data_IF_716182348528
#
_entry.id   IF_716182348528
#
_cell.length_a   1.000
_cell.length_b   1.000
_cell.length_c   1.000
_cell.angle_alpha   90.00
_cell.angle_beta   90.00
_cell.angle_gamma   90.00
#
_symmetry.space_group_name_H-M   'P 1'
#
loop_
_entity.id
_entity.type
_entity.pdbx_description
1 polymer ?
#
# COMPACT_ATOMS: atom_id res chain seq x y z
N UNK A 1 -4.34 24.73 -9.17
CA UNK A 1 -2.99 25.53 -9.13
C UNK A 1 -1.75 24.79 -9.65
N UNK A 2 -1.30 25.38 -10.88
CA UNK A 2 -0.10 24.63 -10.86
C UNK A 2 0.98 25.45 -9.88
N UNK A 3 2.64 24.93 -10.23
CA UNK A 3 3.66 25.17 -9.50
C UNK A 3 4.29 25.86 -10.63
N UNK A 4 5.23 26.49 -10.40
CA UNK A 4 5.87 27.34 -11.75
C UNK A 4 6.52 26.35 -12.42
N UNK A 5 6.99 24.81 -11.31
CA UNK A 5 7.23 23.65 -12.54
C UNK A 5 6.09 22.83 -12.89
N UNK A 6 4.80 23.43 -13.08
CA UNK A 6 3.73 22.69 -13.65
C UNK A 6 3.31 21.49 -13.12
N UNK A 7 3.89 20.99 -11.64
CA UNK A 7 2.83 20.57 -10.61
C UNK A 7 2.11 20.75 -10.17
N UNK A 8 0.53 20.09 -9.82
CA UNK A 8 -0.83 20.33 -9.08
C UNK A 8 -0.02 20.23 -7.79
N UNK A 9 0.13 21.61 -7.75
CA UNK A 9 0.25 21.84 -6.08
C UNK A 9 -0.42 21.16 -4.83
N UNK A 10 -1.71 21.12 -4.99
CA UNK A 10 -3.25 20.49 -4.50
C UNK A 10 -2.73 19.04 -4.40
N UNK A 11 -2.72 18.42 -5.54
CA UNK A 11 -3.01 16.81 -5.70
C UNK A 11 -1.19 16.46 -4.94
N UNK A 12 -0.72 17.48 -5.12
CA UNK A 12 0.74 16.56 -3.93
C UNK A 12 0.20 17.08 -2.55
N UNK A 13 -0.16 18.43 -2.53
CA UNK A 13 -0.53 17.54 -0.82
C UNK A 13 -1.44 17.09 0.04
N UNK A 14 -2.61 16.44 -1.24
CA UNK A 14 -3.44 15.82 -1.14
C UNK A 14 -2.54 14.45 -0.57
N UNK A 15 -1.84 14.16 -1.74
CA UNK A 15 -0.93 12.84 -1.78
C UNK A 15 -0.62 12.29 -0.48
N UNK A 16 0.13 13.62 0.36
CA UNK A 16 0.92 13.63 0.96
C UNK A 16 0.03 13.58 2.58
N UNK A 17 -0.68 14.28 2.58
CA UNK A 17 -1.84 13.69 3.69
C UNK A 17 -2.43 12.31 3.86
N UNK A 18 -2.45 12.05 2.41
CA UNK A 18 -3.31 10.46 2.47
C UNK A 18 -2.21 9.33 2.60
N UNK A 19 -1.24 9.74 2.30
CA UNK A 19 0.38 9.05 2.79
C UNK A 19 0.80 9.15 4.22
N UNK A 20 0.64 10.26 4.58
CA UNK A 20 0.69 10.21 6.14
C UNK A 20 -0.40 9.49 6.90
N UNK A 21 -1.64 9.48 6.15
CA UNK A 21 -3.07 8.73 7.08
C UNK A 21 -2.56 7.53 7.00
N UNK A 22 -2.13 6.67 6.18
CA UNK A 22 -1.98 5.04 5.80
C UNK A 22 -1.24 4.71 7.22
N UNK A 23 -0.18 4.70 7.39
CA UNK A 23 0.32 4.38 8.82
C UNK A 23 -0.65 4.59 9.66
N UNK A 24 -1.13 5.99 10.16
CA UNK A 24 -2.05 6.28 11.41
C UNK A 24 -3.28 5.16 11.29
N UNK A 25 -4.15 5.18 10.44
CA UNK A 25 -4.80 3.62 9.88
C UNK A 25 -4.34 2.56 10.08
N UNK A 26 -3.09 1.89 9.76
CA UNK A 26 -2.71 0.64 9.86
C UNK A 26 -2.11 0.50 11.37
N UNK A 27 -1.72 1.46 12.08
CA UNK A 27 -1.46 1.23 13.12
C UNK A 27 -2.66 0.87 14.92
N UNK A 28 -3.85 1.93 13.96
CA UNK A 28 -5.18 1.86 14.74
C UNK A 28 -5.59 0.46 14.06
N UNK A 29 -5.67 -0.26 13.44
CA UNK A 29 -6.38 -1.30 13.33
C UNK A 29 -5.44 -2.85 13.75
N UNK A 30 -4.33 -2.78 13.53
CA UNK A 30 -3.12 -3.93 14.00
C UNK A 30 -2.97 -3.78 15.57
N UNK A 31 -3.35 -2.37 16.15
CA UNK A 31 -3.66 -2.96 17.80
C UNK A 31 -4.44 -3.03 18.00
N UNK A 32 -5.90 -2.84 17.55
CA UNK A 32 -7.34 -3.19 18.31
C UNK A 32 -7.84 -4.21 17.70
N UNK A 33 -7.40 -4.39 16.19
CA UNK A 33 -8.12 -6.00 15.70
C UNK A 33 -7.22 -6.91 15.53
N UNK A 34 -5.98 -7.15 15.75
CA UNK A 34 -5.21 -8.46 15.32
C UNK A 34 -4.17 -8.28 16.36
N UNK A 35 -4.74 -8.45 18.09
CA UNK A 35 -4.40 -9.13 19.24
C UNK A 35 -2.99 -7.85 19.36
N UNK A 36 -3.11 -6.84 19.38
CA UNK A 36 -2.17 -5.79 19.38
C UNK A 36 -0.56 -5.88 18.65
N UNK A 37 -0.50 -6.62 17.86
CA UNK A 37 0.07 -5.92 16.37
C UNK A 37 0.72 -4.45 16.37
N UNK A 38 2.13 -4.69 16.18
CA UNK A 38 2.98 -3.81 16.46
C UNK A 38 3.42 -3.38 14.93
N UNK A 39 3.25 -2.40 14.26
CA UNK A 39 3.90 -1.94 13.06
C UNK A 39 5.62 -2.30 12.99
N UNK A 40 6.62 -2.50 12.65
CA UNK A 40 8.22 -2.23 12.65
C UNK A 40 8.52 -3.33 12.71
N UNK A 41 9.87 -4.20 12.66
CA UNK A 41 10.94 -4.95 13.84
C UNK A 41 11.43 -4.90 14.89
N UNK A 42 11.39 -5.36 15.78
CA UNK A 42 11.62 -5.33 17.29
C UNK A 42 12.68 -6.76 17.65
N UNK A 43 13.70 -6.89 18.14
CA UNK A 43 14.71 -7.83 18.24
C UNK A 43 13.77 -8.94 18.42
N UNK A 44 14.15 -10.08 17.68
CA UNK A 44 13.68 -11.10 17.75
C UNK A 44 12.07 -11.30 16.73
N UNK A 45 11.70 -10.46 16.62
CA UNK A 45 9.90 -10.21 15.54
C UNK A 45 10.47 -9.99 14.43
N UNK A 46 10.04 -10.60 13.37
CA UNK A 46 10.07 -10.41 11.89
C UNK A 46 9.74 -8.69 11.30
N UNK A 47 10.35 -8.21 10.75
CA UNK A 47 10.10 -7.23 10.12
C UNK A 47 7.93 -7.01 9.46
N UNK A 48 7.47 -6.16 9.63
CA UNK A 48 6.29 -6.17 8.89
C UNK A 48 6.36 -5.96 7.33
N UNK A 49 5.87 -6.96 6.92
CA UNK A 49 6.05 -7.02 5.42
C UNK A 49 4.54 -6.00 4.75
N UNK A 50 4.96 -4.98 4.09
CA UNK A 50 4.60 -3.95 3.09
C UNK A 50 4.55 -3.69 2.25
N UNK A 51 3.37 -4.07 1.07
CA UNK A 51 3.27 -4.16 -0.30
C UNK A 51 2.66 -2.84 -0.56
N UNK A 52 3.44 -2.24 -1.82
CA UNK A 52 2.47 -0.69 -2.16
C UNK A 52 2.65 -1.19 -3.49
N UNK A 53 1.28 -1.16 -4.23
CA UNK A 53 0.62 -0.98 -5.52
C UNK A 53 0.99 0.67 -5.98
N UNK A 54 2.29 0.99 -6.90
CA UNK A 54 2.21 1.87 -7.56
C UNK A 54 3.35 2.68 -6.54
N UNK A 55 4.07 3.24 -7.49
CA UNK A 55 5.41 4.57 -7.00
C UNK A 55 4.63 5.43 -7.24
N UNK A 56 3.81 5.92 -6.27
CA UNK A 56 2.94 7.60 -6.42
C UNK A 56 3.59 8.55 -5.18
N UNK A 57 3.45 9.80 -5.26
CA UNK A 57 3.36 10.37 -3.72
C UNK A 57 3.09 9.76 -2.43
N UNK A 58 1.73 9.51 -2.40
CA UNK A 58 1.49 8.61 -1.19
C UNK A 58 2.23 7.42 -1.00
N UNK A 59 2.42 6.61 -1.74
CA UNK A 59 3.25 5.45 -1.62
C UNK A 59 4.84 5.74 -0.69
N UNK A 60 5.30 6.95 -1.72
CA UNK A 60 6.75 8.03 -1.24
C UNK A 60 6.17 8.16 0.24
N UNK A 61 5.06 9.04 0.67
CA UNK A 61 5.43 9.02 1.72
C UNK A 61 4.64 8.67 3.28
N UNK A 62 4.02 7.81 2.91
CA UNK A 62 3.55 6.36 4.06
C UNK A 62 5.02 5.80 3.80
N UNK A 63 5.61 5.18 2.73
CA UNK A 63 7.19 4.58 2.79
C UNK A 63 8.34 4.95 3.39
N UNK A 64 8.21 6.40 3.70
CA UNK A 64 8.94 7.03 4.63
C UNK A 64 9.01 6.44 6.21
N UNK A 65 7.59 7.21 6.85
CA UNK A 65 7.33 6.65 7.54
C UNK A 65 7.20 5.00 8.49
N UNK A 66 7.00 4.30 7.52
CA UNK A 66 7.03 2.76 7.89
C UNK A 66 8.72 2.17 7.95
N UNK A 67 9.44 2.81 6.89
CA UNK A 67 10.93 2.50 6.97
C UNK A 67 11.51 3.11 8.38
N UNK A 68 10.75 4.03 8.76
CA UNK A 68 11.27 4.47 10.08
C UNK A 68 11.07 3.68 11.48
N UNK A 69 9.98 2.50 10.98
CA UNK A 69 9.80 1.65 12.32
C UNK A 69 10.55 0.66 11.40
N UNK A 70 11.58 0.04 11.07
CA UNK A 70 11.65 -1.08 10.46
C UNK A 70 11.36 -1.90 9.51
N UNK A 71 9.79 -1.51 8.93
CA UNK A 71 9.51 -2.41 8.16
C UNK A 71 9.78 -2.83 7.14
N UNK A 72 9.48 -4.09 6.43
CA UNK A 72 9.88 -4.51 5.63
C UNK A 72 9.37 -3.85 4.18
N UNK A 73 9.70 -3.39 2.76
CA UNK A 73 8.65 -2.48 1.88
C UNK A 73 9.07 -3.45 0.54
N UNK A 74 8.02 -3.53 -0.13
CA UNK A 74 8.50 -3.96 -1.53
C UNK A 74 7.25 -2.60 -2.33
N UNK A 75 7.83 -2.41 -3.48
CA UNK A 75 7.12 -1.44 -4.68
C UNK A 75 7.13 -1.83 -5.90
N UNK A 76 5.70 -1.66 -6.11
CA UNK A 76 5.31 -2.49 -7.67
C UNK A 76 4.56 -1.68 -8.34
N UNK A 77 5.23 -0.99 -9.12
CA UNK A 77 4.82 -0.26 -10.57
C UNK A 77 4.60 -0.41 -12.27
N UNK A 78 4.33 0.01 -12.59
CA UNK A 78 4.27 -0.42 -14.27
C UNK A 78 5.73 0.14 -14.81
N UNK A 79 5.69 1.54 -13.99
CA UNK A 79 6.97 2.72 -14.84
C UNK A 79 8.50 2.40 -14.50
N UNK A 80 9.06 1.91 -14.66
CA UNK A 80 10.17 1.78 -14.65
C UNK A 80 11.21 2.87 -14.17
N UNK A 81 10.72 4.02 -14.89
CA UNK A 81 11.25 5.61 -14.48
C UNK A 81 10.59 5.69 -12.89
N UNK A 82 9.57 5.26 -12.36
CA UNK A 82 9.27 5.68 -11.47
C UNK A 82 9.50 5.22 -9.53
N UNK A 83 9.97 3.87 -10.37
CA UNK A 83 10.67 2.87 -9.50
C UNK A 83 11.99 3.27 -9.20
N UNK A 84 12.63 3.88 -10.16
CA UNK A 84 14.09 3.97 -10.00
C UNK A 84 13.82 5.62 -8.74
N UNK A 85 12.81 6.40 -9.66
CA UNK A 85 13.02 7.66 -8.58
C UNK A 85 12.90 7.60 -7.39
N UNK A 86 11.71 6.67 -6.80
CA UNK A 86 11.31 6.61 -5.57
C UNK A 86 12.57 5.74 -4.74
N UNK A 87 12.88 5.10 -5.41
CA UNK A 87 13.75 4.01 -4.81
C UNK A 87 15.22 4.90 -4.10
N UNK A 88 15.67 6.25 -5.17
CA UNK A 88 16.75 7.25 -5.14
C UNK A 88 15.90 8.05 -4.06
N UNK A 89 14.34 8.64 -4.43
CA UNK A 89 13.97 9.58 -2.58
C UNK A 89 13.81 8.96 -1.47
N UNK A 90 13.55 7.48 -1.30
CA UNK A 90 13.55 6.88 0.07
C UNK A 90 14.99 7.01 0.60
N UNK A 91 16.01 6.92 -0.42
CA UNK A 91 17.35 6.68 0.40
C UNK A 91 17.71 5.18 1.51
N UNK A 92 16.79 4.33 1.23
CA UNK A 92 17.01 3.04 1.91
C UNK A 92 16.49 1.50 0.89
N UNK A 93 17.33 0.70 1.56
CA UNK A 93 17.22 -0.17 0.18
C UNK A 93 15.94 -1.37 0.20
N UNK A 94 14.61 -0.98 -0.32
CA UNK A 94 13.44 -1.05 -0.84
C UNK A 94 13.48 -2.21 -2.45
N UNK A 95 12.84 -3.03 -1.82
CA UNK A 95 12.52 -3.90 -2.53
C UNK A 95 11.49 -3.19 -4.13
N UNK A 96 12.18 -3.11 -5.11
CA UNK A 96 10.98 -2.49 -6.44
C UNK A 96 11.57 -3.56 -7.60
N UNK A 97 9.83 -3.87 -7.96
CA UNK A 97 9.52 -4.38 -9.43
C UNK A 97 8.91 -3.97 -10.19
N UNK A 98 8.78 -4.00 -11.44
CA UNK A 98 7.31 -4.13 -12.35
C UNK A 98 6.39 -5.10 -11.86
N UNK A 99 5.20 -5.02 -12.79
CA UNK A 99 3.86 -5.93 -11.95
C UNK A 99 4.34 -7.33 -12.89
N UNK A 100 4.86 -7.94 -12.53
CA UNK A 100 5.55 -9.27 -12.95
C UNK A 100 4.71 -10.64 -12.21
N UNK A 101 3.58 -11.02 -12.56
CA UNK A 101 2.92 -11.93 -11.71
C UNK A 101 3.49 -12.77 -10.52
N UNK A 102 4.31 -13.53 -10.59
CA UNK A 102 4.83 -14.08 -10.01
C UNK A 102 5.30 -13.40 -8.57
N UNK A 103 6.28 -12.59 -8.61
CA UNK A 103 7.01 -11.52 -7.28
C UNK A 103 5.78 -10.69 -6.89
N UNK A 104 4.87 -10.59 -7.67
CA UNK A 104 3.93 -9.32 -6.92
C UNK A 104 2.82 -10.56 -6.27
N UNK A 105 2.48 -11.25 -6.88
CA UNK A 105 1.27 -13.01 -6.18
C UNK A 105 2.28 -13.02 -4.87
N UNK A 106 3.76 -13.65 -5.01
CA UNK A 106 4.21 -13.86 -3.88
C UNK A 106 4.29 -12.94 -2.66
N UNK A 107 4.51 -11.83 -3.38
CA UNK A 107 4.70 -10.28 -2.60
C UNK A 107 3.28 -10.10 -1.45
N UNK A 108 2.09 -10.44 -1.88
CA UNK A 108 1.02 -10.05 -1.88
C UNK A 108 0.02 -11.18 -0.52
N UNK A 109 0.94 -11.97 -1.17
CA UNK A 109 0.75 -13.57 -0.17
C UNK A 109 1.02 -13.28 1.33
N UNK A 110 2.31 -12.86 1.10
CA UNK A 110 3.08 -12.78 2.30
C UNK A 110 2.89 -11.16 3.02
N UNK A 111 2.28 -10.19 2.35
CA UNK A 111 1.85 -9.07 3.34
C UNK A 111 1.02 -9.21 4.21
N UNK A 112 1.65 -8.57 5.28
CA UNK A 112 0.95 -7.75 6.61
C UNK A 112 -0.28 -6.16 6.14
N UNK A 113 0.53 -6.00 5.08
CA UNK A 113 -0.18 -4.74 4.91
C UNK A 113 -0.14 -4.42 3.69
N UNK A 114 -1.01 -4.32 2.47
CA UNK A 114 -1.39 -3.81 1.18
C UNK A 114 -1.85 -2.49 1.19
N UNK A 115 -1.19 -1.47 0.60
CA UNK A 115 -1.65 0.04 0.04
C UNK A 115 -1.82 -0.12 -1.45
N UNK A 116 -2.62 0.35 -2.25
CA UNK A 116 -3.16 -0.04 -3.12
C UNK A 116 -3.25 1.73 -4.06
N UNK A 117 -1.89 2.63 -4.56
CA UNK A 117 -2.55 3.72 -5.26
C UNK A 117 -1.90 4.12 -6.72
N UNK A 118 -3.01 2.69 -7.44
CA UNK A 118 -2.25 2.60 -8.78
C UNK A 118 -3.40 3.04 -9.99
N UNK A 119 -3.16 4.01 -10.42
CA UNK A 119 -3.89 4.24 -11.80
C UNK A 119 -3.79 4.07 -12.90
N UNK A 120 -3.50 2.49 -12.54
CA UNK A 120 -3.25 2.07 -14.33
C UNK A 120 -4.61 1.66 -14.93
N UNK A 121 -4.68 2.58 -16.09
CA UNK A 121 -6.06 2.37 -16.87
C UNK A 121 -5.49 0.87 -17.74
N UNK A 122 -5.14 -0.10 -16.96
CA UNK A 122 -5.46 -1.61 -18.13
C UNK A 122 -6.83 -1.67 -18.03
N UNK A 123 -7.47 -1.91 -18.61
CA UNK A 123 -9.14 -1.92 -19.28
C UNK A 123 -9.19 -3.81 -18.29
N UNK A 124 -9.84 -3.81 -17.60
CA UNK A 124 -10.54 -5.22 -17.11
C UNK A 124 -9.60 -6.16 -16.44
N UNK A 125 -8.91 -6.21 -15.73
CA UNK A 125 -7.98 -6.63 -14.79
C UNK A 125 -7.86 -6.07 -14.33
N UNK A 126 -8.13 -7.06 -12.42
CA UNK A 126 -7.70 -6.53 -11.35
C UNK A 126 -5.72 -7.25 -11.06
N UNK A 127 -5.36 -6.23 -10.37
CA UNK A 127 -3.74 -6.41 -9.63
C UNK A 127 -4.22 -8.01 -8.73
N UNK A 128 -5.26 -8.02 -7.79
CA UNK A 128 -5.55 -9.17 -6.87
C UNK A 128 -6.93 -8.91 -6.93
N UNK A 129 -6.78 -10.56 -7.42
CA UNK A 129 -8.47 -11.43 -7.43
C UNK A 129 -8.93 -11.67 -6.24
N UNK A 130 -9.77 -12.07 -5.91
CA UNK A 130 -10.63 -12.72 -4.81
C UNK A 130 -9.65 -14.20 -4.39
N UNK A 131 -9.38 -14.85 -4.91
CA UNK A 131 -8.93 -16.07 -5.27
C UNK A 131 -7.23 -15.85 -4.20
N UNK A 132 -6.69 -14.57 -5.20
CA UNK A 132 -5.11 -13.80 -4.29
C UNK A 132 -5.27 -14.00 -2.50
N UNK A 133 -6.48 -13.26 -2.41
CA UNK A 133 -6.93 -12.11 -1.55
C UNK A 133 -7.29 -13.44 -0.30
N UNK A 134 -7.82 -14.51 -0.84
CA UNK A 134 -7.91 -15.71 -0.18
C UNK A 134 -6.58 -16.23 0.25
N UNK A 135 -5.49 -16.23 -0.51
CA UNK A 135 -4.46 -16.41 0.28
C UNK A 135 -3.32 -15.39 1.01
N UNK A 136 -3.61 -14.21 1.33
CA UNK A 136 -3.43 -13.63 1.92
C UNK A 136 -2.91 -14.17 3.47
N UNK A 137 -2.32 -13.14 4.24
CA UNK A 137 -2.06 -13.69 5.89
C UNK A 137 -3.89 -13.38 6.53
N UNK A 138 -3.99 -14.34 7.04
CA UNK A 138 -4.99 -14.24 8.57
C UNK A 138 -4.43 -12.98 8.76
N UNK A 139 -5.92 -11.89 9.32
CA UNK A 139 -5.46 -10.69 9.75
C UNK A 139 -4.63 -9.38 9.18
N UNK A 140 -4.22 -9.53 7.76
CA UNK A 140 -3.91 -8.38 6.64
C UNK A 140 -4.85 -7.52 6.39
N UNK A 141 -4.08 -6.22 6.24
CA UNK A 141 -5.11 -5.20 6.51
C UNK A 141 -4.81 -4.89 4.48
N UNK A 142 -5.69 -4.22 4.07
CA UNK A 142 -5.33 -3.47 2.68
C UNK A 142 -6.13 -2.13 2.38
N UNK A 143 -5.43 -1.33 2.23
CA UNK A 143 -5.85 -0.10 2.23
C UNK A 143 -5.86 0.82 0.50
N UNK A 144 -6.97 0.41 0.20
CA UNK A 144 -6.83 1.47 -1.31
C UNK A 144 -7.47 2.52 -1.49
N UNK A 145 -6.60 3.27 -1.60
CA UNK A 145 -6.33 5.02 -2.00
C UNK A 145 -7.13 4.95 -3.40
N UNK A 146 -6.50 4.09 -4.28
CA UNK A 146 -7.32 4.36 -5.21
C UNK A 146 -8.79 3.96 -5.66
N UNK A 147 -9.32 4.11 -4.95
CA UNK A 147 -10.82 3.16 -4.79
C UNK A 147 -11.89 4.08 -5.83
N UNK A 148 -11.74 4.81 -5.88
CA UNK A 148 -12.95 6.50 -6.56
C UNK A 148 -12.38 6.30 -8.05
N UNK A 149 -11.04 5.74 -8.23
CA UNK A 149 -10.70 5.91 -9.44
C UNK A 149 -10.83 4.34 -10.47
N UNK A 150 -11.58 3.53 -10.00
CA UNK A 150 -11.60 1.94 -9.95
C UNK A 150 -10.51 1.01 -9.06
N UNK A 151 -10.60 0.76 -8.01
CA UNK A 151 -9.86 -0.31 -7.93
C UNK A 151 -9.41 -1.43 -8.42
N UNK A 152 -8.04 -1.69 -8.58
CA UNK A 152 -7.10 -2.94 -9.00
C UNK A 152 -7.46 -3.82 -8.37
N UNK A 153 -7.92 -3.91 -6.70
CA UNK A 153 -8.24 -5.54 -5.85
C UNK A 153 -10.00 -5.72 -6.03
N UNK A 154 -10.20 -6.63 -6.43
CA UNK A 154 -11.69 -7.01 -6.49
C UNK A 154 -12.60 -7.41 -5.49
N UNK A 155 -11.82 -7.23 -4.25
CA UNK A 155 -12.41 -7.54 -3.41
C UNK A 155 -12.67 -5.95 -2.75
N UNK A 156 -12.57 -4.82 -3.21
CA UNK A 156 -12.51 -3.83 -2.36
C UNK A 156 -13.78 -3.05 -3.10
N UNK A 157 -14.22 -2.19 -2.16
CA UNK A 157 -15.15 -1.33 -2.27
C UNK A 157 -15.60 -0.35 -1.18
N UNK A 158 -16.14 0.65 -1.40
CA UNK A 158 -15.46 2.13 -0.75
C UNK A 158 -16.50 2.22 0.51
N UNK A 159 -15.77 2.60 1.00
CA UNK A 159 -16.28 2.52 3.06
C UNK A 159 -16.62 3.85 3.67
N UNK A 160 -17.18 4.09 4.75
CA UNK A 160 -17.72 5.44 5.34
C UNK A 160 -17.15 5.64 6.64
N UNK A 161 -17.31 6.72 6.65
CA UNK A 161 -16.55 7.12 8.33
C UNK A 161 -17.18 6.35 9.24
N UNK A 162 -18.18 6.05 9.35
CA UNK A 162 -19.44 5.33 10.20
C UNK A 162 -18.87 3.64 10.45
N UNK A 163 -18.76 3.21 9.13
CA UNK A 163 -18.06 1.58 8.53
C UNK A 163 -16.48 1.80 8.44
N UNK A 164 -15.49 1.93 8.57
CA UNK A 164 -14.25 2.39 8.10
C UNK A 164 -13.97 1.39 7.64
N UNK A 165 -13.94 -0.40 8.06
CA UNK A 165 -13.34 -1.27 7.52
C UNK A 165 -14.31 -2.45 7.62
N UNK A 166 -14.05 -3.12 7.24
CA UNK A 166 -14.74 -4.68 6.69
C UNK A 166 -13.85 -5.41 6.23
N UNK A 167 -13.96 -7.00 6.77
CA UNK A 167 -13.06 -8.05 6.38
C UNK A 167 -13.97 -9.11 5.68
N UNK A 168 -13.24 -9.41 4.49
CA UNK A 168 -13.49 -10.90 3.44
C UNK A 168 -12.53 -11.63 3.69
N UNK A 169 -12.79 -12.88 3.76
CA UNK A 169 -11.62 -13.59 3.59
C UNK A 169 -10.48 -13.49 4.97
N UNK A 170 -11.01 -13.32 6.27
CA UNK A 170 -10.19 -13.36 6.93
C UNK A 170 -9.00 -11.85 6.47
N UNK A 171 -9.42 -11.32 5.32
CA UNK A 171 -8.30 -10.12 4.94
C UNK A 171 -9.52 -8.50 5.64
N UNK A 172 -8.75 -7.55 6.18
CA UNK A 172 -9.42 -6.51 6.16
C UNK A 172 -9.27 -5.59 5.36
N UNK A 173 -10.63 -4.89 4.84
CA UNK A 173 -10.36 -4.15 3.88
C UNK A 173 -10.98 -2.49 4.13
#
# INVERSE_FOLDING_TARGET
>A
LRSKNGNLIIMDTLCKIIGNACPLIAGEYFSLANDGYIIGSFGGIPPTEIVFLGATKVAETAAKIFLSMDASIKIFDCSLSRLNDIKQILGHPVYTSTLYPEPLRNAIIKADLVIADSFYRTKDEYLIDEELVKRMKKGSLIIDVGIAQGSKIETSHPTTLEHPFYSKHNVTH
#
